data_IF_306166111629
#
_entry.id   IF_306166111629
#
_cell.length_a   1.000
_cell.length_b   1.000
_cell.length_c   1.000
_cell.angle_alpha   90.00
_cell.angle_beta   90.00
_cell.angle_gamma   90.00
#
_symmetry.space_group_name_H-M   'P 1'
#
loop_
_entity.id
_entity.type
_entity.pdbx_description
1 polymer ?
#
# COMPACT_ATOMS: atom_id res chain seq x y z
N UNK A 1 -14.19 -16.82 -1.92
CA UNK A 1 -14.37 -16.99 -0.34
C UNK A 1 -14.49 -16.11 0.72
N UNK A 2 -15.48 -15.52 1.16
CA UNK A 2 -14.83 -14.43 2.31
C UNK A 2 -14.54 -15.34 3.73
N UNK A 3 -13.35 -15.55 4.14
CA UNK A 3 -12.95 -16.23 4.90
C UNK A 3 -12.97 -14.96 6.25
N UNK A 4 -14.37 -15.16 6.54
CA UNK A 4 -14.58 -14.11 8.06
C UNK A 4 -13.32 -14.64 9.21
N UNK A 5 -12.82 -13.34 9.69
CA UNK A 5 -11.65 -13.83 10.51
C UNK A 5 -11.97 -14.22 11.34
N UNK A 6 -11.11 -15.16 11.93
CA UNK A 6 -11.47 -16.21 13.13
C UNK A 6 -11.81 -15.42 14.37
N UNK A 7 -12.90 -15.90 14.88
CA UNK A 7 -13.29 -15.33 16.04
C UNK A 7 -12.23 -14.96 17.40
N UNK A 8 -12.28 -13.83 18.31
CA UNK A 8 -11.04 -13.54 18.95
C UNK A 8 -11.12 -14.40 19.47
N UNK A 9 -12.07 -14.98 20.57
CA UNK A 9 -11.64 -16.18 21.82
C UNK A 9 -11.07 -17.00 21.07
N UNK A 10 -10.87 -17.60 20.01
CA UNK A 10 -10.11 -18.42 19.15
C UNK A 10 -8.64 -18.29 19.60
N UNK A 11 -8.49 -17.44 19.05
CA UNK A 11 -7.12 -16.15 18.85
C UNK A 11 -6.36 -15.95 20.74
N UNK A 12 -7.20 -15.74 21.85
CA UNK A 12 -7.26 -15.81 22.84
C UNK A 12 -7.16 -17.38 23.73
N UNK A 13 -7.80 -17.94 23.65
CA UNK A 13 -7.41 -19.27 23.72
C UNK A 13 -6.17 -20.26 23.14
N UNK A 14 -5.98 -19.84 22.25
CA UNK A 14 -4.27 -20.40 21.52
C UNK A 14 -3.05 -19.64 21.99
N UNK A 15 -3.30 -18.41 22.13
CA UNK A 15 -1.98 -17.61 23.03
C UNK A 15 -2.83 -17.69 24.71
N UNK A 16 -3.66 -18.74 25.35
CA UNK A 16 -3.25 -19.12 26.73
C UNK A 16 -3.60 -17.34 27.68
N UNK A 17 -4.49 -16.47 27.16
CA UNK A 17 -4.68 -15.25 27.64
C UNK A 17 -6.16 -14.97 27.52
N UNK A 18 -6.38 -14.32 28.74
CA UNK A 18 -7.95 -14.15 28.54
C UNK A 18 -8.73 -13.33 27.50
N UNK A 19 -9.42 -13.28 26.80
CA UNK A 19 -10.24 -12.65 25.53
C UNK A 19 -10.40 -11.41 25.65
N UNK A 20 -10.87 -10.95 27.04
CA UNK A 20 -10.76 -9.43 27.21
C UNK A 20 -9.33 -8.49 27.54
N UNK A 21 -8.22 -9.71 27.38
CA UNK A 21 -7.13 -9.32 27.56
C UNK A 21 -6.68 -9.06 25.76
N UNK A 22 -6.74 -9.47 25.52
CA UNK A 22 -6.68 -9.50 23.70
C UNK A 22 -7.54 -8.24 23.41
N UNK A 23 -8.65 -8.14 23.60
CA UNK A 23 -9.49 -7.38 23.44
C UNK A 23 -9.03 -5.98 23.52
N UNK A 24 -8.23 -5.48 25.25
CA UNK A 24 -8.28 -4.48 24.89
C UNK A 24 -6.38 -4.44 24.79
N UNK A 25 -5.54 -5.32 24.14
CA UNK A 25 -4.40 -4.68 23.44
C UNK A 25 -4.69 -4.48 22.15
N UNK A 26 -5.64 -5.08 21.37
CA UNK A 26 -5.77 -4.58 19.87
C UNK A 26 -6.89 -3.26 20.11
N UNK A 27 -7.65 -2.95 21.07
CA UNK A 27 -7.49 -1.81 20.94
C UNK A 27 -6.64 -0.52 21.21
N UNK A 28 -5.97 -0.40 21.94
CA UNK A 28 -4.25 0.27 22.39
C UNK A 28 -3.30 0.12 21.43
N UNK A 29 -3.21 -1.04 20.69
CA UNK A 29 -2.43 -0.95 19.43
C UNK A 29 -3.36 -0.24 18.28
N UNK A 30 -4.36 -0.65 18.10
CA UNK A 30 -5.41 0.16 17.01
C UNK A 30 -5.33 1.52 16.82
N UNK A 31 -5.20 2.29 18.40
CA UNK A 31 -5.28 3.50 18.45
C UNK A 31 -4.05 4.23 18.40
N UNK A 32 -2.43 3.37 18.55
CA UNK A 32 -1.55 3.58 18.40
C UNK A 32 -1.33 3.60 17.04
N UNK A 33 -1.65 2.55 15.99
CA UNK A 33 -1.19 2.11 14.56
C UNK A 33 -2.05 3.09 13.63
N UNK A 34 -3.15 3.52 14.00
CA UNK A 34 -4.22 4.75 13.13
C UNK A 34 -3.67 5.69 12.18
N UNK A 35 -2.16 6.08 12.60
CA UNK A 35 -1.41 6.76 11.44
C UNK A 35 -1.99 6.22 10.03
N UNK A 36 -3.02 7.16 9.09
CA UNK A 36 -3.43 7.26 8.05
C UNK A 36 -2.09 6.72 6.69
N UNK A 37 -1.63 5.84 6.55
CA UNK A 37 -0.54 5.98 5.40
C UNK A 37 -0.53 7.12 4.58
N UNK A 38 0.86 7.42 4.84
CA UNK A 38 1.08 8.95 4.40
C UNK A 38 0.86 9.35 3.05
N UNK A 39 -0.29 10.44 2.97
CA UNK A 39 -1.25 10.80 1.48
C UNK A 39 -0.11 11.03 0.39
N UNK A 40 0.98 11.30 0.79
CA UNK A 40 2.08 11.26 -0.25
C UNK A 40 3.42 11.62 0.15
N UNK A 41 4.21 10.33 -0.71
CA UNK A 41 5.54 10.20 -0.23
C UNK A 41 6.69 11.13 -1.06
N UNK A 42 7.78 11.05 -0.28
CA UNK A 42 9.06 11.47 -0.48
C UNK A 42 9.46 11.02 -2.19
N UNK A 43 10.14 11.18 -3.10
CA UNK A 43 10.40 10.27 -4.19
C UNK A 43 11.33 9.11 -3.84
N UNK A 44 11.72 9.15 -2.58
CA UNK A 44 12.91 8.25 -2.84
C UNK A 44 12.16 6.62 -1.94
N UNK A 45 11.09 7.48 -1.22
CA UNK A 45 10.15 6.62 -0.51
C UNK A 45 9.36 5.97 -1.41
N UNK A 46 8.78 6.49 -2.11
CA UNK A 46 8.01 6.38 -3.62
C UNK A 46 8.80 5.04 -4.41
N UNK A 47 10.49 5.66 -4.58
CA UNK A 47 11.24 4.36 -5.30
C UNK A 47 11.53 2.94 -4.31
N UNK A 48 11.44 3.50 -3.31
CA UNK A 48 12.07 1.73 -2.19
C UNK A 48 10.37 1.02 -2.28
N UNK A 49 9.32 1.32 -2.12
CA UNK A 49 8.09 0.91 -2.40
C UNK A 49 7.52 0.04 -3.49
N UNK A 50 8.25 0.98 -4.92
CA UNK A 50 8.21 0.25 -6.34
C UNK A 50 9.00 -0.52 -6.33
N UNK A 51 10.15 -0.70 -5.70
CA UNK A 51 11.71 -1.45 -5.85
C UNK A 51 12.03 -1.36 -6.71
N UNK A 52 12.49 0.09 -7.03
CA UNK A 52 13.36 0.80 -8.22
C UNK A 52 14.40 1.36 -7.57
N UNK A 53 15.16 1.59 -8.45
CA UNK A 53 16.32 2.94 -8.23
C UNK A 53 15.90 4.19 -8.16
N UNK A 54 16.50 5.18 -6.94
CA UNK A 54 15.83 6.51 -7.36
C UNK A 54 16.08 7.19 -8.67
N UNK A 55 17.12 7.18 -9.38
CA UNK A 55 17.08 7.63 -11.03
C UNK A 55 16.19 7.06 -11.66
N UNK A 56 15.59 5.99 -11.63
CA UNK A 56 14.24 5.09 -12.43
C UNK A 56 13.10 6.10 -11.98
N UNK A 57 12.80 6.25 -10.20
CA UNK A 57 11.92 6.81 -10.49
C UNK A 57 11.71 8.34 -11.03
N UNK A 58 12.82 9.04 -10.34
CA UNK A 58 13.17 10.25 -10.85
C UNK A 58 13.04 10.08 -12.55
N UNK A 59 13.04 9.33 -13.64
CA UNK A 59 13.06 9.38 -14.86
C UNK A 59 11.22 9.03 -14.98
N UNK A 60 10.47 7.87 -14.37
CA UNK A 60 9.18 7.95 -14.31
C UNK A 60 8.42 9.13 -14.08
N UNK A 61 8.81 10.12 -12.80
CA UNK A 61 8.05 11.08 -12.70
C UNK A 61 8.08 12.50 -14.06
N UNK A 62 9.63 12.22 -14.35
CA UNK A 62 9.83 12.86 -15.56
C UNK A 62 8.76 12.81 -16.91
N UNK A 63 8.99 11.49 -17.68
CA UNK A 63 8.07 10.87 -18.57
C UNK A 63 6.62 11.15 -17.94
N UNK A 64 6.48 11.48 -16.64
CA UNK A 64 4.67 11.66 -16.50
C UNK A 64 3.89 10.02 -16.31
N UNK A 65 4.79 8.85 -16.28
CA UNK A 65 4.14 7.69 -15.99
C UNK A 65 3.86 7.45 -14.81
N UNK A 66 4.48 8.41 -13.33
CA UNK A 66 4.47 8.56 -12.41
C UNK A 66 3.50 9.75 -12.02
N UNK A 67 2.34 9.92 -12.03
CA UNK A 67 1.97 11.21 -10.56
C UNK A 67 2.20 11.65 -9.74
N UNK A 68 2.82 12.88 -9.78
CA UNK A 68 3.50 13.96 -8.67
C UNK A 68 3.21 15.36 -8.18
N UNK A 69 3.20 15.49 -7.12
CA UNK A 69 2.43 17.10 -7.00
C UNK A 69 3.50 17.61 -5.85
N UNK A 70 3.76 19.13 -6.70
CA UNK A 70 4.60 19.84 -6.00
C UNK A 70 3.99 20.99 -4.58
N UNK A 71 4.59 20.18 -3.53
CA UNK A 71 4.38 20.93 -2.69
C UNK A 71 5.47 22.13 -2.33
N UNK A 72 5.34 22.94 -2.55
CA UNK A 72 5.96 24.55 -2.18
C UNK A 72 7.36 24.01 -3.23
N UNK A 73 8.84 23.53 -2.33
CA UNK A 73 9.78 23.26 -3.17
C UNK A 73 9.85 21.80 -3.31
N UNK A 74 8.82 21.25 -2.49
CA UNK A 74 9.19 19.62 -2.35
C UNK A 74 8.18 19.21 -3.29
N UNK A 75 8.88 17.91 -3.80
CA UNK A 75 7.83 17.20 -4.83
C UNK A 75 7.39 16.02 -3.75
N UNK A 76 6.73 15.67 -4.14
CA UNK A 76 5.70 14.61 -3.31
C UNK A 76 4.82 13.44 -4.59
N UNK A 77 4.98 12.33 -4.27
CA UNK A 77 4.18 11.35 -4.84
C UNK A 77 3.14 10.48 -4.01
N UNK A 78 1.79 11.15 -4.77
CA UNK A 78 0.57 10.09 -3.81
C UNK A 78 1.01 8.66 -3.86
N UNK A 79 0.41 8.20 -2.93
CA UNK A 79 0.73 6.70 -2.72
C UNK A 79 -0.64 6.14 -3.82
N UNK A 80 -1.68 6.86 -4.33
CA UNK A 80 -2.44 6.32 -5.38
C UNK A 80 -1.70 6.58 -6.72
N UNK A 81 -0.47 6.92 -7.19
CA UNK A 81 -0.13 7.62 -8.11
C UNK A 81 0.85 6.19 -8.46
N UNK A 82 1.02 5.73 -7.61
CA UNK A 82 2.12 4.13 -7.50
C UNK A 82 1.30 3.20 -8.04
N UNK A 83 -0.26 2.88 -7.40
CA UNK A 83 -1.51 2.14 -7.85
C UNK A 83 -1.69 2.13 -9.34
N UNK A 84 -2.15 3.16 -9.44
CA UNK A 84 -2.33 3.62 -10.96
C UNK A 84 -1.11 3.29 -12.10
N UNK A 85 -0.10 3.90 -11.55
CA UNK A 85 1.23 3.42 -12.47
C UNK A 85 1.05 1.73 -12.68
N UNK A 86 1.14 0.93 -11.48
CA UNK A 86 1.30 -0.40 -11.67
C UNK A 86 -0.14 -1.08 -12.55
N UNK A 87 -1.08 -0.55 -11.99
CA UNK A 87 -2.15 -0.94 -12.80
C UNK A 87 -2.55 -0.85 -14.39
N UNK A 88 -1.76 0.50 -14.63
CA UNK A 88 -1.78 0.63 -16.14
C UNK A 88 -0.93 -0.22 -16.65
N UNK A 89 0.42 -0.40 -16.07
CA UNK A 89 1.33 -1.52 -16.46
C UNK A 89 0.76 -2.65 -16.73
N UNK A 90 0.23 -3.18 -15.63
CA UNK A 90 -0.19 -4.95 -15.70
C UNK A 90 -1.48 -4.96 -17.13
N UNK A 91 -1.73 -3.89 -17.76
CA UNK A 91 -2.88 -3.90 -18.27
C UNK A 91 -2.11 -3.69 -19.91
N UNK A 92 -0.98 -2.75 -19.72
CA UNK A 92 -0.07 -2.54 -21.16
C UNK A 92 0.48 -3.92 -21.21
N UNK A 93 0.70 -4.67 -20.53
CA UNK A 93 1.52 -6.21 -20.28
C UNK A 93 0.39 -7.01 -20.34
N UNK A 94 -0.79 -7.07 -20.08
CA UNK A 94 -1.67 -8.05 -20.88
C UNK A 94 -1.78 -8.38 -22.07
N UNK A 95 -1.36 -9.83 -22.57
CA UNK A 95 -1.34 -9.51 -23.83
C UNK A 95 -2.89 -10.56 -24.48
N UNK A 96 -3.38 -9.94 -25.45
CA UNK A 96 -4.11 -10.71 -26.61
C UNK A 96 -4.42 -11.84 -26.41
N UNK A 97 -5.27 -12.25 -25.48
CA UNK A 97 -5.85 -13.72 -25.29
C UNK A 97 -6.90 -13.69 -24.76
N UNK A 98 -8.22 -12.83 -25.53
CA UNK A 98 -9.20 -13.32 -25.24
C UNK A 98 -9.94 -12.79 -26.54
N UNK A 99 -9.40 -12.81 -27.87
CA UNK A 99 -10.44 -12.58 -28.84
C UNK A 99 -9.78 -13.97 -30.00
N UNK A 100 -10.89 -15.48 -29.52
CA UNK A 100 -10.89 -16.56 -30.21
C UNK A 100 -11.40 -17.61 -29.57
N UNK A 101 -12.16 -17.91 -30.78
CA UNK A 101 -13.29 -19.15 -29.75
C UNK A 101 -14.46 -19.40 -28.78
#
# INVERSE_FOLDING_TARGET
MPTAPPPLTLIADALGVPEQRLRTLVLEHTALTSDAPLVALTVEEAARRLGVGRTTMYALIASGEVGSVLIGRLRRVPVEALATYLADRSQAAAPAAAHAA
#
